data_IF_146557557722
#
_entry.id   IF_146557557722
#
_cell.length_a   1.000
_cell.length_b   1.000
_cell.length_c   1.000
_cell.angle_alpha   90.00
_cell.angle_beta   90.00
_cell.angle_gamma   90.00
#
_symmetry.space_group_name_H-M   'P 1'
#
loop_
_entity.id
_entity.type
_entity.pdbx_description
1 polymer ?
#
# COMPACT_ATOMS: atom_id res chain seq x y z
N UNK A 1 11.53 -8.85 -15.46
CA UNK A 1 12.41 -9.29 -14.26
C UNK A 1 13.86 -8.74 -14.33
N UNK A 2 14.34 -7.86 -13.51
CA UNK A 2 15.59 -7.77 -13.35
C UNK A 2 16.70 -8.52 -12.31
N UNK A 3 17.41 -9.53 -12.53
CA UNK A 3 18.73 -9.70 -12.50
C UNK A 3 19.77 -8.99 -11.73
N UNK A 4 20.47 -9.05 -10.72
CA UNK A 4 21.80 -8.59 -10.53
C UNK A 4 22.50 -9.26 -9.33
N UNK A 5 23.56 -9.41 -9.55
CA UNK A 5 24.49 -10.55 -9.14
C UNK A 5 25.62 -9.60 -8.49
N UNK A 6 25.74 -9.84 -7.01
CA UNK A 6 27.04 -9.34 -6.35
C UNK A 6 27.72 -10.09 -5.33
N UNK A 7 28.76 -10.01 -5.31
CA UNK A 7 29.52 -10.35 -4.05
C UNK A 7 29.43 -9.65 -2.92
N UNK A 8 29.42 -10.86 -1.87
CA UNK A 8 29.80 -10.64 -1.09
C UNK A 8 31.06 -10.04 -0.23
N UNK A 9 31.11 -8.95 0.38
CA UNK A 9 32.39 -8.07 0.53
C UNK A 9 33.20 -8.63 2.29
N UNK A 10 34.19 -8.68 2.39
CA UNK A 10 35.01 -9.43 3.27
C UNK A 10 34.08 -9.27 4.91
N UNK A 11 33.57 -8.08 4.89
CA UNK A 11 32.76 -7.86 6.05
C UNK A 11 30.98 -7.95 6.12
N UNK A 12 30.44 -9.04 5.06
CA UNK A 12 29.63 -9.61 5.03
C UNK A 12 28.16 -8.75 4.10
N UNK A 13 28.86 -7.24 3.84
CA UNK A 13 28.49 -6.44 3.20
C UNK A 13 27.97 -6.93 1.62
N UNK A 14 26.56 -6.70 1.24
CA UNK A 14 26.37 -6.65 -0.15
C UNK A 14 25.90 -4.66 -0.36
N UNK A 15 26.42 -4.56 -1.94
CA UNK A 15 26.05 -2.96 -2.50
C UNK A 15 25.10 -3.38 -3.46
N UNK A 16 23.43 -2.60 -2.67
CA UNK A 16 22.07 -2.38 -3.52
C UNK A 16 22.16 -1.57 -5.01
N UNK A 17 22.20 -2.20 -5.98
CA UNK A 17 22.51 -1.76 -7.51
C UNK A 17 21.26 -0.52 -7.14
N UNK A 18 22.21 0.71 -8.18
CA UNK A 18 21.60 2.00 -8.05
C UNK A 18 20.15 2.06 -8.80
N UNK A 19 19.34 1.58 -9.53
CA UNK A 19 18.41 1.14 -10.34
C UNK A 19 17.34 0.65 -9.06
N UNK A 20 17.54 -0.25 -8.37
CA UNK A 20 16.82 -0.59 -7.09
C UNK A 20 16.83 0.12 -6.06
N UNK A 21 17.60 1.02 -5.86
CA UNK A 21 17.80 2.12 -4.56
C UNK A 21 16.86 3.04 -5.50
N UNK A 22 16.98 3.39 -6.86
CA UNK A 22 16.22 5.02 -7.11
C UNK A 22 14.68 4.50 -7.16
N UNK A 23 14.24 2.85 -7.75
CA UNK A 23 13.17 2.58 -7.68
C UNK A 23 11.96 2.87 -6.46
N UNK A 24 12.95 1.86 -5.64
CA UNK A 24 12.89 1.47 -4.02
C UNK A 24 12.70 2.98 -3.01
N UNK A 25 13.19 4.50 -3.09
CA UNK A 25 13.77 5.30 -2.92
C UNK A 25 14.55 5.00 -1.40
N UNK A 26 15.49 4.62 -1.70
CA UNK A 26 16.76 3.74 -0.62
C UNK A 26 17.94 5.08 -0.84
N UNK A 27 18.12 5.65 0.42
CA UNK A 27 19.59 6.68 0.50
C UNK A 27 20.39 6.28 1.32
N UNK A 28 21.15 6.84 1.54
CA UNK A 28 22.67 6.51 2.49
C UNK A 28 21.84 7.09 3.49
N UNK A 29 22.23 5.72 4.54
CA UNK A 29 21.87 6.15 6.07
C UNK A 29 20.18 5.70 6.45
N UNK A 30 19.85 4.91 5.76
CA UNK A 30 18.37 4.67 5.40
C UNK A 30 18.67 3.22 6.43
N UNK A 31 17.66 2.89 7.52
CA UNK A 31 17.47 1.77 7.79
C UNK A 31 16.46 1.06 6.95
N UNK A 32 16.88 -0.79 7.14
CA UNK A 32 16.14 -1.27 6.56
C UNK A 32 15.95 -2.56 7.12
N UNK A 33 14.91 -3.70 6.52
CA UNK A 33 14.21 -4.60 7.48
C UNK A 33 14.71 -5.86 6.59
N UNK A 34 15.25 -6.61 7.38
CA UNK A 34 15.54 -7.69 6.63
C UNK A 34 14.75 -8.99 7.22
N UNK A 35 14.08 -9.61 5.96
CA UNK A 35 12.89 -10.80 6.74
C UNK A 35 13.14 -12.14 5.89
N UNK A 36 13.37 -13.67 6.83
CA UNK A 36 13.56 -14.41 6.23
C UNK A 36 12.43 -15.55 5.85
N UNK A 37 11.87 -15.65 5.15
CA UNK A 37 11.24 -16.31 4.30
C UNK A 37 11.10 -17.67 3.93
N UNK A 38 10.92 -18.89 4.58
CA UNK A 38 11.64 -19.90 3.82
C UNK A 38 13.34 -19.73 3.96
N UNK A 39 13.82 -20.22 2.50
CA UNK A 39 15.18 -20.32 2.05
C UNK A 39 15.36 -18.94 1.44
N UNK A 40 14.71 -17.88 1.34
CA UNK A 40 14.63 -16.41 0.74
C UNK A 40 14.77 -15.01 1.95
N UNK A 41 15.68 -14.44 1.42
CA UNK A 41 16.38 -12.90 2.57
C UNK A 41 15.41 -12.32 1.69
N UNK A 42 14.20 -11.14 2.35
CA UNK A 42 13.18 -10.27 1.77
C UNK A 42 14.30 -9.13 2.40
N UNK A 43 14.63 -7.78 1.57
CA UNK A 43 15.02 -6.98 1.66
C UNK A 43 13.30 -5.84 1.88
N UNK A 44 13.14 -5.32 2.66
CA UNK A 44 12.52 -4.01 3.12
C UNK A 44 12.65 -2.98 2.76
N UNK A 45 12.50 -1.92 2.16
CA UNK A 45 12.94 -0.38 2.04
C UNK A 45 11.93 0.10 3.42
N UNK A 46 12.54 1.08 3.57
CA UNK A 46 12.36 2.00 4.68
C UNK A 46 11.03 2.30 5.47
N UNK A 47 10.61 2.07 6.26
CA UNK A 47 9.20 2.52 6.92
C UNK A 47 9.13 3.94 6.70
N UNK A 48 8.83 4.46 5.89
CA UNK A 48 8.52 6.36 6.76
C UNK A 48 6.95 5.76 7.30
N UNK A 49 6.96 5.92 8.67
CA UNK A 49 5.58 5.98 9.45
C UNK A 49 4.69 7.04 8.75
N UNK A 50 5.74 8.42 7.99
CA UNK A 50 4.86 9.52 7.71
C UNK A 50 4.61 8.89 6.02
N UNK A 51 5.21 8.61 5.72
CA UNK A 51 4.72 8.26 4.24
C UNK A 51 3.58 7.11 3.88
N UNK A 52 3.51 6.57 5.16
CA UNK A 52 2.50 5.30 5.27
C UNK A 52 1.40 6.22 6.28
N UNK A 53 1.41 7.25 7.16
CA UNK A 53 0.52 8.01 7.17
C UNK A 53 -0.19 8.70 5.97
N UNK A 54 0.26 9.54 5.35
CA UNK A 54 0.16 9.57 4.32
C UNK A 54 -0.80 8.63 3.25
N UNK A 55 -0.68 7.52 3.31
CA UNK A 55 -1.23 6.96 2.41
C UNK A 55 -3.06 6.63 2.72
N UNK A 56 -2.63 6.56 4.15
CA UNK A 56 -4.15 5.92 5.03
C UNK A 56 -5.07 7.76 5.03
N UNK A 57 -4.55 8.72 4.97
CA UNK A 57 -5.01 10.13 4.63
C UNK A 57 -5.47 10.28 3.22
N UNK A 58 -5.28 9.80 2.13
CA UNK A 58 -5.45 9.98 1.18
C UNK A 58 -6.71 9.04 0.47
N UNK A 59 -6.58 7.65 2.02
CA UNK A 59 -7.42 6.65 1.44
C UNK A 59 -8.64 6.87 2.07
N UNK A 60 -8.52 7.56 3.14
CA UNK A 60 -9.72 8.04 4.02
C UNK A 60 -10.10 9.41 3.08
N UNK A 61 -9.61 10.34 2.72
CA UNK A 61 -10.08 11.43 2.11
C UNK A 61 -11.02 11.28 0.33
N UNK A 62 -10.20 10.09 0.12
CA UNK A 62 -11.20 9.48 -1.07
C UNK A 62 -12.87 8.57 -0.62
N UNK A 63 -12.48 8.18 0.47
CA UNK A 63 -13.42 7.13 1.14
C UNK A 63 -14.52 8.22 1.32
N UNK A 64 -14.40 8.87 1.78
CA UNK A 64 -15.03 10.44 2.24
C UNK A 64 -15.83 11.03 1.14
N UNK A 65 -15.32 11.92 0.13
CA UNK A 65 -15.92 11.91 -1.10
C UNK A 65 -17.04 10.97 -2.14
N UNK A 66 -16.35 9.70 -2.00
CA UNK A 66 -17.43 8.60 -2.48
C UNK A 66 -18.32 8.45 -1.37
N UNK A 67 -18.37 8.50 -0.29
CA UNK A 67 -19.39 8.02 0.56
C UNK A 67 -20.28 9.65 0.39
N UNK A 68 -19.74 10.72 0.01
CA UNK A 68 -20.60 11.81 -0.17
C UNK A 68 -21.83 11.94 -1.47
N UNK A 69 -20.78 11.63 -2.38
CA UNK A 69 -21.38 11.15 -3.51
C UNK A 69 -22.50 10.14 -3.65
N UNK A 70 -22.20 8.50 -2.88
CA UNK A 70 -23.15 7.76 -2.71
C UNK A 70 -24.42 8.41 -1.96
N UNK A 71 -24.53 8.90 -0.83
CA UNK A 71 -25.35 9.65 -0.14
C UNK A 71 -26.79 10.23 -0.64
N UNK A 72 -26.32 11.15 -2.24
CA UNK A 72 -27.48 11.16 -3.23
C UNK A 72 -27.96 10.55 -3.54
N UNK A 73 -27.18 9.35 -3.72
CA UNK A 73 -27.72 8.07 -4.65
C UNK A 73 -28.51 7.29 -3.98
N UNK A 74 -27.93 7.50 -2.62
CA UNK A 74 -28.92 6.49 -1.40
C UNK A 74 -30.21 7.14 -1.11
N UNK A 75 -30.46 8.53 -1.28
CA UNK A 75 -31.84 9.34 -0.51
C UNK A 75 -32.87 8.62 -1.93
N UNK A 76 -32.27 9.01 -3.20
CA UNK A 76 -33.25 8.60 -4.38
C UNK A 76 -33.87 6.85 -4.41
N UNK A 77 -32.79 6.09 -4.23
CA UNK A 77 -33.03 4.68 -3.64
C UNK A 77 -34.36 4.69 -2.30
N UNK A 78 -34.05 5.33 -1.30
CA UNK A 78 -34.78 4.81 0.16
C UNK A 78 -36.42 5.40 -0.63
N UNK A 79 -37.06 6.78 -0.99
CA UNK A 79 -37.69 6.85 -1.79
C UNK A 79 -38.65 5.84 -2.53
N UNK A 80 -38.12 5.09 -2.70
CA UNK A 80 -38.91 3.90 -3.83
C UNK A 80 -39.11 2.36 -2.73
N UNK A 81 -37.87 2.54 -2.09
CA UNK A 81 -38.45 1.01 -0.91
C UNK A 81 -40.01 1.23 -0.31
N UNK A 82 -40.25 2.11 -0.32
CA UNK A 82 -41.89 2.64 0.37
C UNK A 82 -42.77 1.40 -0.50
N UNK A 83 -42.64 1.71 -1.89
CA UNK A 83 -43.63 0.89 -2.57
C UNK A 83 -43.45 -0.21 -2.93
N UNK A 84 -42.32 -1.26 -2.00
CA UNK A 84 -42.20 -2.35 -2.46
C UNK A 84 -43.71 -3.40 -1.81
N UNK A 85 -44.17 -4.14 -2.98
CA UNK A 85 -45.54 -4.63 -2.64
C UNK A 85 -45.43 -5.57 -1.72
N UNK A 86 -45.78 -5.96 -0.33
CA UNK A 86 -45.97 -6.83 0.52
C UNK A 86 -46.95 -7.85 0.03
N UNK A 87 -45.74 -9.43 -0.35
CA UNK A 87 -46.05 -10.42 -1.16
C UNK A 87 -46.04 -11.00 0.43
N UNK A 88 -47.45 -11.00 0.61
CA UNK A 88 -48.29 -12.04 1.53
C UNK A 88 -48.89 -13.43 0.71
N UNK A 89 -48.61 -14.99 0.92
CA UNK A 89 -49.47 -15.07 -0.20
C UNK A 89 -51.58 -15.66 0.54
#
# INVERSE_FOLDING_TARGET
MTEHKRKVGDRGQVTIPKDLRDRRGIEGGDEIEFVEVNDEIIIKPPRDEERLAEGYRKRAERSRELAEEMEDASAEATGHLGDAPDWSE
#
